data_IF_916869818710
#
_entry.id   IF_916869818710
#
_cell.length_a   1.000
_cell.length_b   1.000
_cell.length_c   1.000
_cell.angle_alpha   90.00
_cell.angle_beta   90.00
_cell.angle_gamma   90.00
#
_symmetry.space_group_name_H-M   'P 1'
#
loop_
_entity.id
_entity.type
_entity.pdbx_description
1 polymer ?
#
# COMPACT_ATOMS: atom_id res chain seq x y z
N UNK A 1 -1.93 -17.92 -23.95
CA UNK A 1 -1.17 -17.90 -22.47
C UNK A 1 0.39 -16.98 -22.56
N UNK A 2 0.18 -16.14 -21.52
CA UNK A 2 1.28 -15.31 -21.15
C UNK A 2 1.16 -15.30 -20.00
N UNK A 3 1.94 -15.59 -19.23
CA UNK A 3 2.19 -15.22 -17.84
C UNK A 3 2.87 -14.08 -17.96
N UNK A 4 1.93 -12.82 -17.43
CA UNK A 4 2.82 -11.41 -16.98
C UNK A 4 2.95 -11.75 -15.40
N UNK A 5 4.59 -11.91 -15.19
CA UNK A 5 4.75 -11.28 -13.81
C UNK A 5 4.55 -10.32 -13.24
N UNK A 6 3.72 -9.69 -12.28
CA UNK A 6 2.80 -8.60 -12.02
C UNK A 6 3.67 -9.04 -10.35
N UNK A 7 4.77 -8.62 -10.83
CA UNK A 7 5.30 -7.84 -9.49
C UNK A 7 5.39 -6.61 -9.04
N UNK A 8 4.02 -6.10 -9.08
CA UNK A 8 3.95 -4.37 -8.46
C UNK A 8 4.70 -4.65 -7.37
N UNK A 9 5.89 -3.58 -7.14
CA UNK A 9 6.04 -3.35 -5.51
C UNK A 9 4.90 -2.47 -5.54
N UNK A 10 3.70 -3.04 -4.32
CA UNK A 10 3.06 -2.11 -3.38
C UNK A 10 3.43 -1.08 -2.95
N UNK A 11 4.52 -1.19 -2.19
CA UNK A 11 5.53 -0.70 -1.64
C UNK A 11 5.74 1.10 -1.31
N UNK A 12 5.26 1.51 -2.71
CA UNK A 12 5.27 2.63 -3.55
C UNK A 12 3.39 3.22 -2.95
N UNK A 13 2.78 2.73 -2.76
CA UNK A 13 0.95 3.31 -2.05
C UNK A 13 1.27 3.54 -0.70
N UNK A 14 2.10 3.43 0.01
CA UNK A 14 1.93 3.47 1.58
C UNK A 14 2.43 5.26 1.81
N UNK A 15 2.88 5.62 1.00
CA UNK A 15 4.10 6.80 1.81
C UNK A 15 3.31 8.31 1.45
N UNK A 16 2.14 8.46 1.54
CA UNK A 16 1.48 9.61 1.38
C UNK A 16 0.55 9.99 2.63
N UNK A 17 0.56 8.96 3.80
CA UNK A 17 0.02 9.43 4.89
C UNK A 17 0.25 9.69 6.15
N UNK A 18 1.51 9.30 6.26
CA UNK A 18 2.97 9.93 7.41
C UNK A 18 3.35 11.26 8.14
N UNK A 19 3.13 12.01 6.73
CA UNK A 19 3.81 13.21 6.98
C UNK A 19 2.73 14.21 7.64
N UNK A 20 2.04 14.29 8.21
CA UNK A 20 1.24 15.54 9.25
C UNK A 20 1.14 15.39 10.77
N UNK A 21 2.01 14.08 11.37
CA UNK A 21 1.99 14.56 12.59
C UNK A 21 3.53 15.00 13.50
N UNK A 22 4.31 15.05 12.82
CA UNK A 22 5.99 15.47 13.28
C UNK A 22 6.25 16.86 13.19
N UNK A 23 5.57 17.65 13.56
CA UNK A 23 6.18 18.82 13.83
C UNK A 23 4.90 19.50 14.89
N UNK A 24 5.63 19.95 15.98
CA UNK A 24 5.61 20.84 16.76
C UNK A 24 5.93 19.92 18.61
N UNK A 25 7.45 19.76 18.84
CA UNK A 25 7.96 20.11 20.40
C UNK A 25 9.15 20.70 21.09
N UNK A 26 9.32 22.16 20.92
CA UNK A 26 10.36 22.87 21.59
C UNK A 26 11.08 22.07 22.77
N UNK A 27 12.15 22.27 22.95
CA UNK A 27 13.10 21.97 24.36
C UNK A 27 12.62 20.64 24.68
N UNK A 28 13.35 19.62 24.23
CA UNK A 28 13.05 18.32 25.11
C UNK A 28 13.93 17.68 26.31
N UNK A 29 13.88 17.45 27.57
CA UNK A 29 14.44 16.46 28.58
C UNK A 29 14.24 15.13 27.87
N UNK A 30 14.99 14.04 27.98
CA UNK A 30 15.35 12.73 27.24
C UNK A 30 14.06 11.86 28.55
N UNK A 31 12.39 12.39 28.14
CA UNK A 31 11.72 11.34 28.75
C UNK A 31 11.05 9.97 28.60
N UNK A 32 12.56 9.41 27.42
CA UNK A 32 12.29 7.70 27.12
C UNK A 32 12.34 7.09 28.33
N UNK A 33 11.23 6.58 28.38
CA UNK A 33 11.29 5.34 29.61
C UNK A 33 12.67 4.51 29.13
N UNK A 34 13.56 4.45 29.77
CA UNK A 34 14.64 3.10 30.30
C UNK A 34 13.73 2.19 30.52
N UNK A 35 13.91 1.58 29.11
CA UNK A 35 13.33 -0.04 28.86
C UNK A 35 14.65 -0.75 30.29
N UNK A 36 13.93 -1.77 31.30
CA UNK A 36 14.99 -2.58 32.10
C UNK A 36 15.56 -3.47 31.07
N UNK A 37 16.64 -3.63 31.76
CA UNK A 37 17.12 -4.69 30.92
C UNK A 37 17.08 -6.23 31.53
N UNK A 38 16.01 -7.20 31.22
CA UNK A 38 16.11 -8.06 31.19
C UNK A 38 15.70 -8.92 30.46
N UNK A 39 15.42 -10.45 30.84
CA UNK A 39 15.54 -11.53 29.77
C UNK A 39 14.24 -11.64 29.16
N UNK A 40 14.44 -11.96 27.61
CA UNK A 40 13.38 -12.62 26.59
C UNK A 40 11.85 -13.09 27.88
N UNK A 41 12.33 -14.38 28.10
CA UNK A 41 11.60 -14.77 29.09
C UNK A 41 10.95 -14.34 30.15
N UNK A 42 11.81 -13.64 30.80
CA UNK A 42 10.89 -12.34 31.57
C UNK A 42 10.11 -11.44 31.07
N UNK A 43 10.11 -10.98 30.23
CA UNK A 43 9.39 -9.93 29.29
C UNK A 43 8.01 -11.06 28.99
N UNK A 44 8.37 -12.57 28.58
CA UNK A 44 7.02 -13.21 28.39
C UNK A 44 6.42 -12.91 29.57
N UNK A 45 6.68 -13.59 30.77
CA UNK A 45 6.10 -13.69 32.09
C UNK A 45 5.03 -12.33 32.36
N UNK A 46 6.01 -11.06 31.96
CA UNK A 46 5.38 -9.70 32.39
C UNK A 46 4.08 -9.28 31.55
N UNK A 47 3.87 -9.77 29.96
CA UNK A 47 3.05 -9.81 29.15
C UNK A 47 1.69 -10.14 29.85
N UNK A 48 2.06 -10.81 30.89
CA UNK A 48 0.67 -11.90 31.88
C UNK A 48 0.49 -11.04 32.91
N UNK A 49 1.11 -10.28 33.56
CA UNK A 49 1.30 -8.89 34.53
C UNK A 49 -0.72 -8.58 34.57
N UNK A 50 -1.02 -7.72 35.51
CA UNK A 50 -2.20 -7.75 36.07
C UNK A 50 -2.53 -6.36 35.52
N UNK A 51 -0.97 -5.46 35.70
CA UNK A 51 -0.94 -4.11 35.35
C UNK A 51 -0.40 -4.13 33.81
N UNK A 52 -1.32 -3.19 33.16
CA UNK A 52 -1.64 -2.79 31.53
C UNK A 52 -0.08 -2.02 31.36
N UNK A 53 0.33 -1.32 32.34
CA UNK A 53 1.69 -0.19 31.75
C UNK A 53 2.95 -1.34 32.08
N UNK A 54 2.97 -2.64 32.68
CA UNK A 54 3.67 -3.71 32.37
C UNK A 54 3.93 -4.54 31.30
N UNK A 55 2.62 -4.44 30.64
CA UNK A 55 1.85 -5.53 29.58
C UNK A 55 2.82 -4.96 28.47
N UNK A 56 2.33 -3.22 28.39
CA UNK A 56 2.82 -2.27 27.63
C UNK A 56 4.48 -1.97 27.44
N UNK A 57 4.80 -2.10 28.25
CA UNK A 57 6.50 -2.10 28.11
C UNK A 57 7.13 -3.14 27.50
N UNK A 58 6.67 -4.49 28.47
CA UNK A 58 6.59 -5.80 27.61
C UNK A 58 7.02 -5.92 26.18
N UNK A 59 5.77 -5.55 25.67
CA UNK A 59 5.25 -5.53 24.39
C UNK A 59 6.33 -4.32 23.32
N UNK A 60 6.50 -3.73 24.08
CA UNK A 60 7.82 -2.84 23.58
C UNK A 60 9.10 -2.86 23.34
N UNK A 61 9.40 -3.67 24.77
CA UNK A 61 10.59 -4.79 24.84
C UNK A 61 11.22 -5.55 23.54
N UNK A 62 10.26 -6.91 23.42
CA UNK A 62 10.00 -8.11 23.03
C UNK A 62 10.79 -7.72 21.46
N UNK A 63 10.50 -6.70 20.63
CA UNK A 63 10.74 -6.28 19.57
C UNK A 63 12.41 -6.57 19.60
N UNK A 64 13.36 -5.90 20.24
CA UNK A 64 14.31 -5.32 20.12
C UNK A 64 15.46 -6.56 20.60
N UNK A 65 14.80 -8.26 20.56
CA UNK A 65 15.29 -9.22 20.68
C UNK A 65 15.84 -9.92 19.45
N UNK A 66 15.07 -9.43 18.37
CA UNK A 66 16.03 -9.58 17.08
C UNK A 66 15.22 -11.01 16.75
N UNK A 67 16.37 -12.19 16.20
CA UNK A 67 15.41 -13.29 15.64
C UNK A 67 15.30 -14.08 17.11
N UNK A 68 15.29 -14.01 18.26
CA UNK A 68 15.06 -15.17 19.10
C UNK A 68 13.90 -14.68 19.73
N UNK A 69 13.09 -13.64 19.17
CA UNK A 69 11.58 -13.08 19.83
C UNK A 69 10.41 -14.51 19.14
N UNK A 70 11.20 -15.42 18.78
CA UNK A 70 10.17 -16.62 18.45
C UNK A 70 8.86 -17.44 18.96
N UNK A 71 10.02 -17.46 20.32
CA UNK A 71 9.07 -17.78 21.88
C UNK A 71 8.04 -17.25 22.28
N UNK A 72 8.07 -15.71 21.84
CA UNK A 72 7.48 -14.43 22.52
C UNK A 72 5.68 -14.68 21.50
N UNK A 73 5.98 -14.96 20.34
CA UNK A 73 4.96 -14.84 19.22
C UNK A 73 3.22 -15.40 19.76
N UNK A 74 3.46 -16.36 20.68
CA UNK A 74 2.42 -16.88 21.14
C UNK A 74 1.56 -15.98 21.79
N UNK A 75 2.31 -15.40 22.95
CA UNK A 75 2.13 -14.62 24.07
C UNK A 75 1.61 -13.28 23.39
N UNK A 76 2.66 -12.39 22.52
CA UNK A 76 2.11 -10.98 21.71
C UNK A 76 0.76 -11.34 21.41
N UNK A 77 0.48 -12.48 20.60
CA UNK A 77 -0.97 -12.62 19.81
C UNK A 77 -1.77 -13.10 20.61
N UNK A 78 -1.62 -13.40 22.25
CA UNK A 78 -2.65 -13.30 23.17
C UNK A 78 -3.16 -11.65 23.64
N UNK A 79 -1.94 -11.16 23.85
CA UNK A 79 -2.13 -9.38 24.32
C UNK A 79 -2.74 -8.87 22.37
N UNK A 80 -3.40 -9.36 21.49
CA UNK A 80 -4.19 -9.12 20.82
C UNK A 80 -6.10 -8.94 21.69
N UNK A 81 -5.66 -9.49 22.04
CA UNK A 81 -7.12 -9.59 22.48
C UNK A 81 -7.46 -9.37 24.07
N UNK A 82 -6.54 -7.95 24.58
CA UNK A 82 -6.55 -7.77 25.89
C UNK A 82 -7.33 -6.44 26.01
N UNK A 83 -7.67 -6.11 27.32
CA UNK A 83 -8.72 -5.41 27.79
C UNK A 83 -8.45 -4.03 27.71
N UNK A 84 -7.01 -3.65 27.57
CA UNK A 84 -6.66 -2.34 27.37
C UNK A 84 -6.23 -2.23 25.94
N UNK A 85 -6.80 -0.85 25.55
CA UNK A 85 -6.40 -0.60 24.59
C UNK A 85 -5.33 -0.40 23.82
N UNK A 86 -4.79 0.35 24.99
CA UNK A 86 -3.18 0.39 24.42
C UNK A 86 -2.09 -0.68 24.18
N UNK A 87 -2.70 -1.42 24.97
CA UNK A 87 -2.03 -3.09 25.10
C UNK A 87 -2.22 -3.53 23.87
N UNK A 88 -3.32 -3.77 23.57
CA UNK A 88 -3.79 -4.30 21.98
C UNK A 88 -3.01 -3.35 20.48
N UNK A 89 -2.57 -2.33 20.82
CA UNK A 89 -2.35 -1.14 19.70
C UNK A 89 -0.88 -2.15 19.93
N UNK A 90 -0.04 -2.02 21.20
CA UNK A 90 1.41 -2.14 20.86
C UNK A 90 1.49 -3.98 21.04
N UNK A 91 0.38 -4.59 21.09
CA UNK A 91 0.70 -6.31 20.61
C UNK A 91 0.52 -6.63 19.07
N UNK A 92 -0.49 -5.42 18.73
CA UNK A 92 -0.51 -5.20 17.12
C UNK A 92 0.85 -4.70 16.47
N UNK A 93 1.38 -3.66 16.72
CA UNK A 93 2.37 -3.08 16.66
C UNK A 93 4.00 -4.04 16.11
N UNK A 94 3.80 -4.69 17.22
CA UNK A 94 4.91 -5.95 17.67
C UNK A 94 4.83 -6.74 16.75
N UNK A 95 3.37 -7.67 16.48
CA UNK A 95 3.39 -8.23 15.50
C UNK A 95 3.68 -7.56 13.98
N UNK A 96 3.65 -6.44 13.86
CA UNK A 96 3.99 -6.00 12.24
C UNK A 96 5.52 -5.44 12.49
N UNK A 97 6.45 -6.10 13.08
CA UNK A 97 8.04 -6.10 12.56
C UNK A 97 8.66 -7.45 13.50
N UNK A 98 7.86 -8.19 14.01
CA UNK A 98 8.79 -9.28 14.69
C UNK A 98 8.51 -10.48 13.37
N UNK A 99 9.52 -11.56 13.29
CA UNK A 99 10.26 -12.21 12.29
C UNK A 99 8.61 -13.62 12.61
N UNK A 100 7.94 -13.70 11.94
CA UNK A 100 6.59 -14.81 12.30
C UNK A 100 7.08 -16.01 11.71
N UNK A 101 7.10 -16.97 12.43
CA UNK A 101 7.66 -18.28 12.01
C UNK A 101 6.29 -19.03 11.57
N UNK A 102 6.87 -20.19 9.87
CA UNK A 102 5.51 -20.19 9.31
C UNK A 102 4.21 -21.06 9.82
N UNK A 103 4.62 -21.95 11.34
CA UNK A 103 3.53 -22.50 12.41
C UNK A 103 2.85 -21.40 13.03
N UNK A 104 3.33 -20.25 12.85
CA UNK A 104 2.29 -19.08 13.92
C UNK A 104 1.83 -18.10 13.23
N UNK A 105 2.09 -18.32 11.47
CA UNK A 105 1.21 -17.65 10.99
C UNK A 105 -0.41 -17.30 10.97
N UNK A 106 -0.55 -18.56 10.55
CA UNK A 106 -1.94 -18.66 10.71
C UNK A 106 -2.75 -17.84 12.01
N UNK A 107 -1.84 -18.40 13.19
CA UNK A 107 -2.67 -17.62 14.46
C UNK A 107 -2.79 -16.16 14.22
N UNK A 108 -1.42 -15.41 13.74
CA UNK A 108 -1.61 -14.33 13.75
C UNK A 108 -2.10 -13.60 13.08
N UNK A 109 -2.53 -14.35 11.74
CA UNK A 109 -3.26 -13.48 10.79
C UNK A 109 -4.89 -13.58 11.51
N UNK A 110 -5.25 -14.95 12.12
CA UNK A 110 -6.49 -15.20 12.29
C UNK A 110 -6.06 -13.55 13.77
N UNK A 111 -5.72 -13.58 14.56
CA UNK A 111 -6.13 -12.56 15.78
C UNK A 111 -5.95 -11.05 14.79
N UNK A 112 -5.03 -10.74 14.08
CA UNK A 112 -4.79 -9.49 12.74
C UNK A 112 -6.41 -9.30 12.16
N UNK A 113 -6.88 -10.28 11.80
CA UNK A 113 -8.02 -9.93 10.64
C UNK A 113 -9.57 -9.89 11.91
N UNK A 114 -9.18 -10.43 12.71
CA UNK A 114 -10.07 -10.18 14.15
C UNK A 114 -10.28 -8.87 14.90
N UNK A 115 -9.23 -8.58 15.04
CA UNK A 115 -8.64 -6.95 15.19
C UNK A 115 -9.17 -6.13 14.10
N UNK A 116 -9.00 -6.19 13.06
CA UNK A 116 -9.41 -5.52 11.88
C UNK A 116 -10.54 -5.13 11.33
N UNK A 117 -11.89 -6.28 11.77
CA UNK A 117 -12.74 -6.50 11.90
C UNK A 117 -13.66 -6.09 13.16
N UNK A 118 -13.28 -6.09 14.10
CA UNK A 118 -14.03 -6.37 15.19
C UNK A 118 -13.42 -5.47 16.29
N UNK A 119 -12.16 -4.64 16.38
CA UNK A 119 -11.87 -3.71 18.00
C UNK A 119 -12.83 -2.47 17.60
N UNK A 120 -13.28 -1.74 19.05
CA UNK A 120 -13.62 -0.61 19.21
C UNK A 120 -12.97 0.33 18.64
N UNK A 121 -11.25 0.31 18.77
CA UNK A 121 -10.68 0.92 18.26
C UNK A 121 -10.14 1.36 16.96
N UNK A 122 -10.25 2.53 16.22
CA UNK A 122 -10.18 2.51 15.01
C UNK A 122 -8.70 2.56 14.84
N UNK A 123 -7.96 3.35 15.61
CA UNK A 123 -6.49 2.76 15.47
C UNK A 123 -6.45 1.39 15.94
N UNK A 124 -6.51 0.67 16.07
CA UNK A 124 -6.15 -0.95 16.59
C UNK A 124 -6.69 -1.33 15.18
N UNK A 125 -7.79 -1.19 14.86
CA UNK A 125 -8.20 -1.83 13.16
C UNK A 125 -7.57 -1.22 12.31
N UNK A 126 -6.82 0.35 11.84
CA UNK A 126 -6.12 0.57 10.77
C UNK A 126 -4.70 -0.13 10.94
N UNK A 127 -3.96 -0.67 12.39
CA UNK A 127 -2.72 -1.33 12.61
C UNK A 127 -2.83 -2.47 12.25
N UNK A 128 -4.01 -3.27 12.28
CA UNK A 128 -3.75 -4.52 12.26
C UNK A 128 -4.39 -4.50 10.96
N UNK A 129 -5.30 -4.10 10.01
CA UNK A 129 -5.10 -4.45 8.72
C UNK A 129 -3.89 -4.00 8.07
N UNK A 130 -2.94 -2.79 8.20
CA UNK A 130 -1.25 -2.78 7.72
C UNK A 130 -0.84 -3.69 8.21
N UNK A 131 -0.65 -4.08 9.68
CA UNK A 131 0.15 -5.76 9.95
C UNK A 131 0.09 -6.29 8.89
N UNK A 132 -1.29 -7.15 8.68
CA UNK A 132 -1.73 -8.57 7.61
C UNK A 132 -1.20 -7.99 6.12
N UNK A 133 -0.67 -6.58 5.80
CA UNK A 133 -0.46 -6.27 4.41
C UNK A 133 1.26 -7.19 4.67
N UNK A 134 1.93 -7.63 5.13
CA UNK A 134 3.31 -7.69 5.44
C UNK A 134 3.22 -9.42 5.04
N UNK A 135 1.80 -10.35 5.05
CA UNK A 135 2.05 -11.71 4.92
C UNK A 135 1.70 -11.87 3.49
N UNK A 136 2.25 -12.81 2.90
CA UNK A 136 1.69 -13.28 1.68
C UNK A 136 0.17 -13.61 1.10
N UNK A 137 -0.32 -13.29 0.30
CA UNK A 137 -1.99 -13.72 0.02
C UNK A 137 -2.39 -14.42 -0.05
N UNK A 138 -1.85 -15.98 -0.29
CA UNK A 138 -1.83 -17.40 0.09
C UNK A 138 -2.47 -17.40 1.73
N UNK A 139 -1.63 -17.02 2.41
CA UNK A 139 -1.77 -16.85 3.66
C UNK A 139 -2.58 -15.75 4.38
N UNK A 140 -3.19 -14.95 3.75
CA UNK A 140 -3.79 -14.30 4.47
C UNK A 140 -5.44 -14.12 3.80
N UNK A 141 -5.52 -14.66 2.48
CA UNK A 141 -6.99 -14.63 1.77
C UNK A 141 -7.96 -14.81 2.76
N UNK A 142 -7.98 -15.89 3.42
CA UNK A 142 -9.19 -16.15 4.85
C UNK A 142 -9.53 -14.40 5.41
N UNK A 143 -8.52 -13.87 5.74
CA UNK A 143 -9.08 -11.92 5.33
C UNK A 143 -10.05 -11.45 4.88
N UNK A 144 -10.47 -11.86 3.61
CA UNK A 144 -11.03 -11.01 3.16
C UNK A 144 -12.54 -10.34 3.57
N UNK A 145 -13.15 -11.43 4.33
CA UNK A 145 -14.48 -11.17 5.21
C UNK A 145 -14.49 -10.18 6.17
N UNK A 146 -13.13 -10.19 6.74
CA UNK A 146 -12.61 -9.28 8.01
C UNK A 146 -12.33 -7.66 7.27
N UNK A 147 -11.86 -7.63 5.87
CA UNK A 147 -11.30 -6.89 5.20
C UNK A 147 -13.00 -5.59 5.02
N UNK A 148 -13.72 -7.03 4.10
CA UNK A 148 -14.95 -6.52 3.92
C UNK A 148 -15.71 -5.62 4.75
N UNK A 149 -15.99 -6.04 6.01
CA UNK A 149 -16.17 -5.69 7.01
C UNK A 149 -15.61 -4.75 7.55
N UNK A 150 -14.35 -4.32 7.96
CA UNK A 150 -13.49 -2.96 7.81
C UNK A 150 -13.57 -1.90 7.12
N UNK A 151 -13.93 -2.20 5.29
CA UNK A 151 -14.05 -1.37 4.30
C UNK A 151 -15.84 -0.88 4.62
N UNK A 152 -16.39 -0.73 5.18
CA UNK A 152 -18.00 -0.92 6.24
C UNK A 152 -17.96 0.30 7.62
N UNK A 153 -16.19 0.49 8.34
CA UNK A 153 -16.75 0.67 9.75
C UNK A 153 -17.30 2.24 9.48
N UNK A 154 -18.01 2.60 10.15
CA UNK A 154 -18.48 4.16 10.43
C UNK A 154 -17.77 5.15 10.88
N UNK A 155 -16.76 4.85 11.88
CA UNK A 155 -16.16 5.85 12.77
C UNK A 155 -15.27 6.33 12.10
N UNK A 156 -14.32 5.41 10.94
CA UNK A 156 -13.19 6.04 10.50
C UNK A 156 -12.79 6.15 9.02
N UNK A 157 -12.74 6.72 8.22
CA UNK A 157 -12.70 7.43 6.67
C UNK A 157 -11.63 6.37 6.35
N UNK A 158 -10.30 6.42 7.23
CA UNK A 158 -9.23 5.83 7.12
C UNK A 158 -8.88 4.36 6.66
N UNK A 159 -9.84 3.68 8.07
CA UNK A 159 -9.73 2.18 8.13
C UNK A 159 -10.32 1.90 7.33
N UNK A 160 -11.78 2.38 6.51
CA UNK A 160 -12.32 2.07 5.22
C UNK A 160 -11.20 1.78 4.16
N UNK A 161 -10.48 3.37 4.08
CA UNK A 161 -9.85 3.49 2.61
C UNK A 161 -8.44 2.08 3.11
N UNK A 162 -8.01 2.19 3.81
CA UNK A 162 -7.12 0.75 4.21
C UNK A 162 -7.63 -0.57 4.22
N UNK A 163 -8.84 -0.73 4.56
CA UNK A 163 -9.66 -1.99 4.16
C UNK A 163 -9.56 -2.21 2.60
N UNK A 164 -9.91 -1.03 1.40
CA UNK A 164 -10.12 -1.30 -0.10
C UNK A 164 -8.75 -1.28 -0.31
N UNK A 165 -7.71 -1.19 0.29
CA UNK A 165 -6.09 -1.06 -0.45
C UNK A 165 -5.85 -2.20 0.05
N UNK A 166 -6.27 -3.36 1.20
CA UNK A 166 -5.65 -4.63 1.43
C UNK A 166 -6.32 -5.42 0.99
N UNK A 167 -7.99 -4.64 0.74
CA UNK A 167 -8.47 -6.18 -0.32
C UNK A 167 -8.11 -6.06 -1.61
N UNK A 168 -7.45 -4.92 -2.55
CA UNK A 168 -6.51 -5.21 -3.49
C UNK A 168 -5.54 -6.36 -3.54
N UNK A 169 -4.64 -6.04 -2.62
CA UNK A 169 -3.58 -7.43 -2.27
C UNK A 169 -4.02 -8.61 -2.20
N UNK A 170 -5.37 -8.95 -1.58
CA UNK A 170 -5.61 -10.36 -0.79
C UNK A 170 -7.10 -10.80 -1.70
N UNK A 171 -7.28 -9.85 -2.24
CA UNK A 171 -8.76 -10.35 -3.27
C UNK A 171 -8.43 -10.78 -4.39
N UNK A 172 -6.88 -10.79 -4.76
CA UNK A 172 -6.92 -11.17 -6.42
C UNK A 172 -6.12 -12.79 -6.14
N UNK A 173 -6.84 -13.52 -6.86
CA UNK A 173 -6.03 -15.12 -7.22
C UNK A 173 -5.70 -15.43 -8.89
N UNK A 174 -4.70 -15.67 -8.68
CA UNK A 174 -4.09 -16.06 -10.01
C UNK A 174 -4.64 -17.07 -10.86
N UNK A 175 -5.61 -17.66 -10.12
CA UNK A 175 -6.58 -19.02 -10.62
C UNK A 175 -7.56 -18.73 -11.35
N UNK A 176 -8.44 -17.98 -10.13
CA UNK A 176 -9.79 -17.72 -10.15
C UNK A 176 -9.91 -16.55 -10.40
N UNK A 177 -9.35 -15.62 -10.30
CA UNK A 177 -9.65 -14.00 -10.44
C UNK A 177 -9.80 -13.70 -9.12
N UNK A 178 -10.38 -12.32 -9.37
CA UNK A 178 -10.61 -11.53 -8.59
C UNK A 178 -11.73 -12.14 -7.68
N UNK A 179 -11.85 -12.09 -6.35
CA UNK A 179 -12.79 -12.49 -5.21
C UNK A 179 -14.41 -11.16 -5.70
N UNK A 180 -15.12 -12.02 -5.46
CA UNK A 180 -16.78 -11.43 -5.61
C UNK A 180 -16.65 -10.62 -4.74
N UNK A 181 -16.54 -10.89 -3.25
CA UNK A 181 -16.65 -10.62 -1.94
C UNK A 181 -15.57 -8.74 -2.09
N UNK A 182 -14.60 -8.53 -2.46
CA UNK A 182 -13.74 -8.04 -2.51
C UNK A 182 -14.04 -6.40 -3.46
N UNK A 183 -14.84 -7.39 -4.77
CA UNK A 183 -15.06 -6.55 -5.72
C UNK A 183 -16.67 -5.55 -5.62
N UNK A 184 -17.42 -6.33 -4.92
CA UNK A 184 -18.60 -5.79 -3.83
C UNK A 184 -18.52 -4.73 -3.53
N UNK A 185 -17.30 -4.81 -2.29
CA UNK A 185 -17.65 -3.90 -1.25
C UNK A 185 -16.99 -2.45 -2.16
N UNK A 186 -16.05 -2.75 -2.74
CA UNK A 186 -15.19 -2.02 -3.53
C UNK A 186 -16.00 -1.17 -4.58
N UNK A 187 -17.26 -1.76 -5.04
CA UNK A 187 -18.18 -0.91 -5.80
C UNK A 187 -19.16 -0.13 -4.81
N UNK A 188 -19.28 -0.53 -3.66
CA UNK A 188 -20.37 -0.03 -2.55
C UNK A 188 -19.78 0.99 -2.26
N UNK A 189 -18.09 1.00 -1.93
CA UNK A 189 -17.52 2.44 -1.43
C UNK A 189 -17.32 3.72 -2.42
N UNK A 190 -17.45 2.88 -3.64
CA UNK A 190 -17.70 3.94 -4.66
C UNK A 190 -19.19 5.12 -3.83
N UNK A 191 -20.06 4.55 -3.34
CA UNK A 191 -20.73 5.93 -2.75
C UNK A 191 -20.35 6.52 -1.21
N UNK A 192 -19.35 6.15 -0.76
CA UNK A 192 -18.97 6.50 0.62
C UNK A 192 -18.37 8.02 0.87
N UNK A 193 -19.11 8.74 1.87
CA UNK A 193 -19.06 10.12 2.12
C UNK A 193 -17.50 10.78 1.79
N UNK A 194 -16.43 10.00 2.34
CA UNK A 194 -15.00 10.37 2.23
C UNK A 194 -14.33 10.09 0.77
N UNK A 195 -14.46 11.34 0.20
CA UNK A 195 -13.35 11.29 -1.18
C UNK A 195 -12.09 10.50 -1.04
N UNK A 196 -11.51 10.09 -0.05
CA UNK A 196 -10.21 9.23 -0.25
C UNK A 196 -10.56 7.75 0.15
N UNK A 197 -11.84 7.58 0.14
CA UNK A 197 -12.17 6.10 0.34
C UNK A 197 -13.08 5.84 -0.93
N UNK A 198 -13.34 6.65 -1.85
CA UNK A 198 -13.92 6.65 -2.70
C UNK A 198 -12.91 6.49 -4.05
N UNK A 199 -11.71 7.47 -3.96
CA UNK A 199 -10.52 6.93 -4.54
C UNK A 199 -9.95 5.69 -4.50
N UNK A 200 -10.09 5.40 -3.07
CA UNK A 200 -9.77 4.10 -3.11
C UNK A 200 -10.37 2.76 -3.61
N UNK A 201 -11.98 3.29 -3.63
CA UNK A 201 -12.68 2.54 -4.35
C UNK A 201 -12.61 1.98 -5.77
N UNK A 202 -12.35 2.95 -6.06
CA UNK A 202 -12.18 3.02 -7.73
C UNK A 202 -11.22 2.24 -8.05
N UNK A 203 -9.54 2.76 -7.69
CA UNK A 203 -8.41 2.14 -7.29
C UNK A 203 -8.39 0.76 -7.64
N UNK A 204 -9.10 0.22 -6.56
CA UNK A 204 -9.55 -1.32 -6.24
C UNK A 204 -10.45 -2.07 -7.38
N UNK A 205 -11.11 -1.44 -7.81
CA UNK A 205 -11.96 -2.07 -9.36
C UNK A 205 -11.21 -2.00 -10.18
N UNK A 206 -10.44 -1.32 -10.64
CA UNK A 206 -9.83 -0.82 -11.70
C UNK A 206 -8.38 -1.92 -11.57
N UNK A 207 -7.85 -2.60 -10.36
CA UNK A 207 -7.01 -3.33 -9.68
C UNK A 207 -7.78 -4.80 -9.93
N UNK A 208 -8.61 -5.08 -9.52
CA UNK A 208 -9.18 -6.51 -9.21
C UNK A 208 -9.81 -6.45 -10.15
N UNK A 209 -10.48 -5.69 -11.24
CA UNK A 209 -11.22 -6.07 -12.31
C UNK A 209 -12.43 -6.86 -12.19
N UNK A 210 -12.86 -7.58 -13.14
CA UNK A 210 -14.14 -8.96 -13.41
C UNK A 210 -13.98 -9.81 -12.82
N UNK A 211 -14.87 -10.00 -11.46
CA UNK A 211 -15.07 -11.01 -11.10
C UNK A 211 -16.22 -12.05 -11.97
N UNK A 212 -16.15 -13.45 -11.51
CA UNK A 212 -16.87 -14.46 -11.99
C UNK A 212 -18.09 -14.05 -12.01
N UNK A 213 -18.80 -13.46 -11.05
CA UNK A 213 -20.22 -12.97 -11.01
C UNK A 213 -20.55 -12.29 -11.87
N UNK A 214 -21.74 -12.42 -12.45
CA UNK A 214 -22.25 -11.89 -13.77
C UNK A 214 -22.85 -10.41 -13.06
N UNK A 215 -23.85 -10.64 -11.58
CA UNK A 215 -24.41 -9.05 -11.72
C UNK A 215 -23.06 -8.30 -10.96
N UNK A 216 -22.09 -8.67 -10.46
CA UNK A 216 -21.17 -7.80 -9.99
C UNK A 216 -20.00 -7.17 -11.00
N UNK A 217 -19.86 -8.03 -11.91
CA UNK A 217 -19.11 -7.90 -12.83
C UNK A 217 -19.66 -6.89 -14.27
N UNK A 218 -21.04 -7.04 -13.82
CA UNK A 218 -21.94 -5.89 -14.95
C UNK A 218 -21.89 -4.51 -13.93
N UNK A 219 -21.87 -4.38 -12.47
CA UNK A 219 -21.61 -3.25 -11.62
C UNK A 219 -20.27 -2.99 -12.33
N UNK A 220 -19.23 -3.66 -12.05
CA UNK A 220 -17.79 -3.22 -12.77
C UNK A 220 -17.76 -2.20 -13.80
N UNK A 221 -18.73 -2.78 -15.03
CA UNK A 221 -18.18 -2.33 -16.32
C UNK A 221 -18.72 -0.97 -15.99
N UNK A 222 -20.14 -1.18 -15.43
CA UNK A 222 -21.05 0.41 -15.46
C UNK A 222 -20.40 1.29 -14.68
N UNK A 223 -19.80 1.50 -14.01
CA UNK A 223 -19.12 1.40 -12.77
C UNK A 223 -17.97 2.79 -13.55
N UNK A 224 -16.98 1.09 -14.48
CA UNK A 224 -15.87 1.88 -15.12
C UNK A 224 -16.10 3.53 -16.13
N UNK A 225 -17.42 2.74 -17.11
CA UNK A 225 -17.66 3.44 -17.76
C UNK A 225 -18.29 4.88 -17.58
N UNK A 226 -18.86 5.03 -16.89
CA UNK A 226 -19.56 5.83 -16.20
C UNK A 226 -18.62 6.94 -15.68
N UNK A 227 -17.82 6.66 -15.03
CA UNK A 227 -16.75 7.15 -14.55
C UNK A 227 -15.36 7.92 -15.09
N UNK A 228 -15.21 6.91 -16.66
CA UNK A 228 -14.23 7.01 -17.64
C UNK A 228 -14.25 8.29 -18.13
N UNK A 229 -15.84 8.79 -17.84
CA UNK A 229 -16.09 10.21 -19.09
C UNK A 229 -16.41 11.30 -17.65
N UNK A 230 -16.36 10.74 -16.36
CA UNK A 230 -17.09 11.81 -15.77
C UNK A 230 -16.00 12.78 -15.28
N UNK A 231 -16.51 14.17 -14.79
CA UNK A 231 -15.55 15.55 -14.51
C UNK A 231 -14.39 15.26 -13.89
N UNK A 232 -14.73 14.44 -12.99
CA UNK A 232 -13.05 14.09 -11.96
C UNK A 232 -12.27 13.22 -12.45
N UNK A 233 -10.94 14.00 -13.22
CA UNK A 233 -10.07 13.55 -13.32
C UNK A 233 -9.56 12.27 -12.98
N UNK A 234 -9.41 11.97 -11.56
CA UNK A 234 -8.58 10.79 -11.21
C UNK A 234 -9.71 9.81 -10.56
N UNK A 235 -11.01 10.16 -11.12
CA UNK A 235 -11.84 8.96 -11.25
C UNK A 235 -11.38 8.48 -12.60
N UNK A 236 -11.69 9.30 -13.65
CA UNK A 236 -11.42 8.72 -15.01
C UNK A 236 -9.95 8.73 -15.25
N UNK A 237 -9.48 8.61 -14.76
CA UNK A 237 -7.70 7.97 -14.63
C UNK A 237 -7.83 6.73 -14.91
N UNK A 238 -8.40 5.98 -13.29
CA UNK A 238 -7.97 5.14 -13.05
C UNK A 238 -9.39 4.40 -13.06
N UNK A 239 -10.44 4.58 -13.62
CA UNK A 239 -11.56 4.12 -14.61
C UNK A 239 -10.98 3.64 -16.21
N UNK A 240 -10.27 4.09 -16.13
CA UNK A 240 -9.60 4.42 -17.63
C UNK A 240 -8.60 3.01 -17.60
N UNK A 241 -7.97 2.81 -16.41
CA UNK A 241 -7.01 1.73 -16.44
C UNK A 241 -7.67 0.70 -16.29
N UNK A 242 -9.01 0.57 -15.52
CA UNK A 242 -9.89 -0.38 -15.26
C UNK A 242 -10.23 -0.84 -16.76
N UNK A 243 -10.65 -0.48 -17.54
CA UNK A 243 -11.10 -0.45 -18.85
C UNK A 243 -9.82 -0.78 -19.70
N UNK A 244 -8.48 -0.04 -19.91
CA UNK A 244 -7.47 -0.42 -20.34
C UNK A 244 -7.40 -2.24 -20.09
N UNK A 245 -7.09 -3.10 -18.53
CA UNK A 245 -7.15 -4.54 -18.15
C UNK A 245 -8.38 -5.57 -19.29
N UNK A 246 -9.35 -4.10 -19.39
CA UNK A 246 -10.27 -5.58 -19.97
C UNK A 246 -10.10 -5.72 -20.89
N UNK A 247 -9.50 -4.96 -21.63
CA UNK A 247 -9.55 -4.34 -23.55
C UNK A 247 -8.33 -4.16 -23.88
N UNK A 248 -7.41 -4.87 -23.85
CA UNK A 248 -6.00 -4.45 -24.49
C UNK A 248 -6.18 -3.43 -26.46
N UNK A 249 -7.31 -3.37 -26.82
CA UNK A 249 -7.32 -3.24 -28.11
C UNK A 249 -7.58 -1.76 -28.15
N UNK A 250 -8.70 -1.28 -27.08
CA UNK A 250 -8.94 -0.21 -26.40
C UNK A 250 -7.64 0.94 -25.38
N UNK A 251 -6.86 -0.05 -24.91
CA UNK A 251 -5.84 0.37 -24.51
C UNK A 251 -5.24 1.86 -24.99
N UNK A 252 -4.78 2.12 -26.22
CA UNK A 252 -3.74 2.70 -26.54
C UNK A 252 -4.96 4.07 -26.33
N UNK A 253 -6.07 4.32 -26.41
CA UNK A 253 -7.05 5.46 -26.59
C UNK A 253 -6.55 6.14 -25.18
N UNK A 254 -6.81 5.26 -24.11
CA UNK A 254 -6.47 5.27 -22.67
C UNK A 254 -5.73 5.78 -22.16
N UNK A 255 -4.40 5.38 -22.59
CA UNK A 255 -3.10 5.73 -22.40
C UNK A 255 -2.94 7.00 -22.79
N UNK A 256 -3.45 7.36 -24.45
CA UNK A 256 -3.71 9.02 -24.06
C UNK A 256 -4.35 9.80 -23.37
N UNK A 257 -5.41 9.49 -23.42
CA UNK A 257 -6.36 10.12 -21.90
C UNK A 257 -4.81 10.34 -20.34
N UNK A 258 -4.47 9.18 -20.13
CA UNK A 258 -3.57 9.65 -19.21
C UNK A 258 -2.35 10.51 -18.97
N UNK A 259 -1.78 10.28 -20.76
CA UNK A 259 -0.38 10.79 -20.71
C UNK A 259 -1.28 12.84 -20.87
N UNK A 260 -2.12 12.55 -20.98
CA UNK A 260 -2.43 14.07 -21.16
C UNK A 260 -3.01 14.58 -19.60
N UNK A 261 -3.19 13.61 -18.49
CA UNK A 261 -3.22 14.10 -17.41
C UNK A 261 -1.63 14.57 -16.51
N UNK A 262 -0.62 14.22 -17.57
CA UNK A 262 0.76 14.46 -16.98
C UNK A 262 1.31 15.67 -16.99
N UNK A 263 0.37 16.48 -18.17
CA UNK A 263 0.27 17.96 -18.38
C UNK A 263 -0.72 19.06 -17.41
N UNK A 264 -1.23 18.21 -16.67
CA UNK A 264 -2.08 18.97 -15.85
C UNK A 264 -1.54 19.83 -15.08
N UNK A 265 -1.48 21.24 -14.03
CA UNK A 265 -1.21 21.96 -12.85
C UNK A 265 -1.59 21.44 -11.43
N UNK A 266 -2.51 20.38 -11.44
CA UNK A 266 -3.34 19.90 -10.48
C UNK A 266 -2.02 18.78 -10.05
N UNK A 267 -1.11 18.94 -8.84
CA UNK A 267 -0.02 17.95 -8.35
C UNK A 267 -0.92 16.54 -8.44
N UNK A 268 -2.02 16.50 -7.48
CA UNK A 268 -2.54 14.74 -7.38
C UNK A 268 -2.81 14.18 -8.41
N UNK A 269 -3.25 14.86 -9.63
CA UNK A 269 -3.46 14.53 -11.09
C UNK A 269 -2.48 13.54 -11.85
N UNK A 270 -1.13 14.89 -12.04
CA UNK A 270 -0.04 14.35 -12.60
C UNK A 270 0.33 12.87 -11.83
N UNK A 271 0.26 12.73 -10.29
CA UNK A 271 0.91 11.74 -9.40
C UNK A 271 0.29 10.41 -9.35
N UNK A 272 -1.38 10.77 -9.77
CA UNK A 272 -2.29 9.71 -10.04
C UNK A 272 -1.86 9.30 -11.45
N UNK A 273 -1.96 9.73 -12.30
CA UNK A 273 -1.33 9.41 -13.86
C UNK A 273 -0.01 8.70 -14.10
N UNK A 274 1.10 8.82 -13.42
CA UNK A 274 2.14 8.15 -13.12
C UNK A 274 1.89 7.17 -12.45
N UNK A 275 1.17 6.89 -11.32
CA UNK A 275 0.78 5.93 -10.51
C UNK A 275 -0.39 4.28 -11.48
N UNK A 276 -1.27 5.37 -12.46
CA UNK A 276 -1.69 4.60 -13.77
C UNK A 276 -0.52 4.08 -14.49
N UNK A 277 0.25 4.92 -15.04
CA UNK A 277 1.12 4.39 -16.27
C UNK A 277 2.03 2.91 -15.42
N UNK A 278 2.44 3.33 -14.30
CA UNK A 278 2.79 2.15 -13.49
C UNK A 278 2.22 0.92 -13.77
N UNK A 279 1.05 1.02 -13.40
CA UNK A 279 0.09 -0.26 -13.65
C UNK A 279 -0.05 -1.04 -14.82
N UNK A 280 -0.16 0.40 -15.81
CA UNK A 280 -0.60 -0.63 -17.27
C UNK A 280 1.00 -0.80 -18.02
N UNK A 281 1.89 -0.86 -17.18
CA UNK A 281 3.15 -1.16 -17.20
C UNK A 281 3.73 -1.23 -19.12
N UNK A 282 4.09 -1.75 -19.83
CA UNK A 282 4.89 -1.97 -21.12
C UNK A 282 3.93 -1.43 -22.14
N UNK A 283 2.54 -1.74 -21.81
CA UNK A 283 1.57 -0.97 -22.69
C UNK A 283 1.31 0.67 -22.36
N UNK A 284 1.90 1.23 -21.34
CA UNK A 284 2.03 2.46 -21.72
C UNK A 284 3.53 3.11 -21.99
N UNK A 285 3.99 2.52 -22.74
CA UNK A 285 5.36 3.22 -23.63
C UNK A 285 5.29 5.06 -24.09
N UNK A 286 4.06 4.91 -24.89
CA UNK A 286 3.72 5.56 -25.45
C UNK A 286 3.86 7.18 -24.82
N UNK A 287 3.98 6.86 -23.31
CA UNK A 287 4.33 8.11 -22.58
C UNK A 287 5.32 8.31 -21.59
N UNK A 288 6.05 7.62 -22.36
CA UNK A 288 7.77 7.89 -22.25
C UNK A 288 8.07 9.35 -22.31
N UNK A 289 7.78 9.83 -23.26
CA UNK A 289 8.53 11.48 -23.75
C UNK A 289 8.15 12.41 -22.69
N UNK A 290 6.38 12.50 -22.24
CA UNK A 290 6.05 13.03 -21.48
C UNK A 290 6.46 12.76 -19.94
N UNK A 291 6.90 11.62 -19.35
CA UNK A 291 7.33 11.32 -18.66
C UNK A 291 9.16 12.04 -18.08
N UNK A 292 10.09 12.03 -19.82
CA UNK A 292 10.97 12.33 -19.45
C UNK A 292 10.99 13.99 -19.22
N UNK A 293 9.71 14.80 -19.96
CA UNK A 293 10.10 16.36 -20.10
C UNK A 293 9.58 16.11 -18.20
N UNK A 294 8.73 15.66 -17.48
CA UNK A 294 8.32 15.84 -15.85
C UNK A 294 9.92 15.55 -15.39
N UNK A 295 11.10 15.35 -15.64
CA UNK A 295 12.27 15.17 -14.88
C UNK A 295 13.20 16.55 -14.79
N UNK A 296 12.41 17.70 -15.53
CA UNK A 296 12.59 19.01 -15.67
C UNK A 296 11.62 19.82 -14.77
N UNK A 297 10.85 19.55 -13.98
CA UNK A 297 9.50 19.65 -13.31
C UNK A 297 10.41 20.50 -12.05
N UNK A 298 9.59 21.52 -11.64
CA UNK A 298 9.90 22.75 -10.74
C UNK A 298 9.90 21.80 -9.33
N UNK A 299 8.59 21.12 -9.19
CA UNK A 299 8.43 20.09 -7.30
C UNK A 299 9.32 18.92 -7.70
N UNK A 300 10.09 18.79 -6.76
CA UNK A 300 10.98 17.60 -6.52
C UNK A 300 10.55 16.20 -6.52
N UNK A 301 9.06 16.63 -5.86
CA UNK A 301 7.98 15.53 -5.69
C UNK A 301 7.89 15.18 -6.94
N UNK A 302 7.44 15.75 -8.43
CA UNK A 302 7.34 15.02 -9.47
C UNK A 302 8.40 14.57 -9.88
N UNK A 303 9.54 15.16 -10.14
CA UNK A 303 10.27 14.83 -10.19
C UNK A 303 11.28 13.16 -10.33
N UNK A 304 10.62 12.95 -8.57
CA UNK A 304 11.25 12.22 -8.19
C UNK A 304 10.21 10.72 -8.50
N UNK A 305 8.69 11.12 -8.22
CA UNK A 305 7.46 9.99 -8.96
C UNK A 305 7.84 9.74 -10.50
N UNK A 306 8.32 10.66 -11.21
CA UNK A 306 8.63 10.55 -12.25
C UNK A 306 9.93 9.32 -13.41
N UNK A 307 10.96 9.46 -12.07
CA UNK A 307 11.88 8.68 -11.97
C UNK A 307 11.41 7.65 -11.75
N UNK A 308 10.56 7.08 -11.15
CA UNK A 308 10.35 5.93 -10.29
C UNK A 308 9.40 5.05 -11.44
N UNK A 309 8.40 5.77 -12.35
CA UNK A 309 7.50 5.51 -13.54
C UNK A 309 8.39 4.98 -14.60
N UNK A 310 9.46 5.78 -14.73
CA UNK A 310 10.08 5.50 -15.90
C UNK A 310 10.94 3.94 -15.69
N UNK A 311 11.16 3.78 -14.30
CA UNK A 311 12.05 2.26 -14.04
C UNK A 311 10.84 1.54 -13.97
N UNK A 312 9.79 1.70 -13.36
CA UNK A 312 8.86 0.58 -13.63
C UNK A 312 8.48 0.18 -15.00
N UNK A 313 8.50 1.53 -16.15
CA UNK A 313 8.43 1.06 -17.26
C UNK A 313 9.81 0.07 -17.71
N UNK A 314 10.89 -0.24 -16.84
CA UNK A 314 11.75 -1.11 -17.23
C UNK A 314 12.36 -0.75 -19.27
N UNK A 315 12.45 -1.87 -19.60
CA UNK A 315 12.98 -1.48 -21.25
C UNK A 315 12.16 -0.79 -22.03
N UNK A 316 10.81 -0.67 -22.17
CA UNK A 316 10.03 0.24 -22.67
C UNK A 316 10.78 1.26 -22.44
N UNK A 317 10.90 1.90 -21.39
CA UNK A 317 11.11 3.16 -21.30
C UNK A 317 13.22 3.33 -21.52
N UNK A 318 13.89 2.89 -22.42
CA UNK A 318 14.87 3.39 -22.86
C UNK A 318 15.29 4.32 -23.36
N UNK A 319 14.66 5.35 -23.95
CA UNK A 319 14.65 6.42 -24.73
C UNK A 319 14.87 7.55 -23.10
N UNK A 320 14.74 7.27 -22.03
CA UNK A 320 15.20 8.13 -21.21
C UNK A 320 16.36 8.28 -20.11
N UNK A 321 16.96 7.23 -21.07
CA UNK A 321 18.95 6.83 -20.35
C UNK A 321 19.62 8.42 -20.45
N UNK A 322 19.47 9.05 -21.46
CA UNK A 322 20.71 10.06 -21.27
C UNK A 322 19.51 11.09 -20.71
N UNK A 323 18.45 11.46 -20.80
CA UNK A 323 17.67 12.22 -19.45
C UNK A 323 17.83 12.11 -17.90
N UNK A 324 17.52 10.87 -17.81
CA UNK A 324 18.02 10.44 -16.31
C UNK A 324 19.99 10.52 -16.14
N UNK A 325 20.46 9.97 -16.87
CA UNK A 325 21.79 10.18 -16.78
C UNK A 325 22.29 11.83 -16.83
N UNK A 326 21.68 12.62 -17.42
CA UNK A 326 21.76 14.13 -17.02
C UNK A 326 21.25 14.58 -16.14
N UNK A 327 20.33 14.44 -15.55
CA UNK A 327 19.61 14.37 -14.51
C UNK A 327 20.24 14.25 -13.07
N UNK A 328 21.28 12.87 -12.99
CA UNK A 328 22.23 12.71 -12.45
C UNK A 328 23.48 13.37 -12.27
N UNK A 329 23.88 13.70 -13.22
CA UNK A 329 25.20 14.40 -13.27
C UNK A 329 24.64 15.95 -12.37
N UNK A 330 23.50 16.50 -11.65
CA UNK A 330 23.38 17.84 -11.35
C UNK A 330 23.75 18.02 -10.08
N UNK A 331 24.39 18.97 -9.89
CA UNK A 331 25.46 18.93 -8.65
C UNK A 331 24.68 18.65 -7.14
N UNK A 332 23.48 19.92 -7.36
CA UNK A 332 22.67 19.82 -6.32
C UNK A 332 21.74 19.37 -5.82
N UNK A 333 21.72 17.48 -6.75
CA UNK A 333 20.43 16.87 -6.70
C UNK A 333 20.15 16.73 -5.61
N UNK A 334 18.48 16.51 -5.23
CA UNK A 334 17.92 15.86 -3.85
C UNK A 334 18.56 14.52 -3.96
N UNK A 335 19.30 13.91 -2.80
CA UNK A 335 19.59 12.34 -2.01
C UNK A 335 18.46 11.34 -3.00
N UNK A 336 16.97 11.84 -2.90
CA UNK A 336 16.48 10.78 -3.11
C UNK A 336 16.08 10.37 -4.47
N UNK A 337 15.97 11.64 -5.27
CA UNK A 337 15.23 12.20 -6.68
C UNK A 337 17.28 11.20 -7.48
N UNK A 338 18.27 10.94 -6.52
CA UNK A 338 19.62 11.01 -7.39
C UNK A 338 19.58 9.51 -7.33
N UNK A 339 19.04 8.70 -6.19
CA UNK A 339 18.47 7.44 -5.83
C UNK A 339 17.83 6.68 -7.20
N UNK A 340 16.55 7.49 -7.23
CA UNK A 340 15.20 7.08 -7.47
C UNK A 340 15.52 7.21 -9.22
N UNK A 341 16.71 8.04 -9.84
CA UNK A 341 17.05 8.13 -11.37
C UNK A 341 18.28 6.91 -11.57
N UNK A 342 18.98 6.59 -10.57
CA UNK A 342 20.09 5.79 -10.41
C UNK A 342 19.21 4.15 -10.37
N UNK A 343 18.37 4.21 -10.02
CA UNK A 343 17.70 2.77 -9.80
C UNK A 343 16.84 2.80 -11.03
N UNK A 344 15.91 3.62 -11.53
CA UNK A 344 15.69 3.62 -12.91
C UNK A 344 16.46 3.78 -13.91
N UNK A 345 17.95 3.93 -14.07
CA UNK A 345 18.81 3.41 -14.92
C UNK A 345 19.40 1.63 -14.79
N UNK A 346 19.17 1.48 -13.92
CA UNK A 346 19.57 0.11 -13.77
C UNK A 346 18.20 -0.26 -14.44
N UNK A 347 17.03 -0.50 -14.42
CA UNK A 347 15.84 -1.14 -14.58
C UNK A 347 16.12 -0.81 -16.39
N UNK A 348 16.03 -0.07 -16.87
CA UNK A 348 16.34 0.16 -18.18
C UNK A 348 17.25 -1.07 -18.82
N UNK A 349 17.47 -1.14 -18.31
CA UNK A 349 18.94 -2.29 -18.57
C UNK A 349 18.41 -3.67 -18.75
N UNK A 350 17.17 -3.76 -18.01
CA UNK A 350 16.03 -5.35 -18.01
C UNK A 350 16.85 -5.87 -16.57
N UNK A 351 18.02 -5.05 -15.66
CA UNK A 351 17.97 -6.10 -14.43
C UNK A 351 16.91 -5.55 -12.85
N UNK A 352 16.67 -6.50 -12.52
CA UNK A 352 16.00 -5.86 -11.23
C UNK A 352 16.77 -4.84 -10.44
N UNK A 353 16.17 -4.39 -9.79
CA UNK A 353 16.89 -3.00 -9.08
C UNK A 353 17.06 -3.52 -7.78
N UNK A 354 18.15 -3.59 -6.75
CA UNK A 354 17.96 -3.70 -5.66
C UNK A 354 17.27 -2.63 -4.70
N UNK A 355 16.31 -3.32 -3.67
CA UNK A 355 15.34 -2.49 -3.36
C UNK A 355 16.29 -1.46 -2.23
N UNK A 356 15.13 -0.30 -2.34
CA UNK A 356 15.67 0.58 -1.36
C UNK A 356 16.31 0.44 -0.03
N UNK A 357 17.22 1.10 0.64
CA UNK A 357 17.31 0.99 1.81
C UNK A 357 16.20 1.56 2.06
N UNK A 358 15.50 0.94 3.87
CA UNK A 358 14.93 0.45 4.53
C UNK A 358 14.93 2.71 4.94
N UNK A 359 14.54 3.48 4.80
CA UNK A 359 15.19 4.73 5.58
C UNK A 359 14.94 4.82 6.88
N UNK A 360 15.85 5.48 8.35
CA UNK A 360 15.83 4.97 9.32
C UNK A 360 14.57 5.62 9.92
#
# INVERSE_FOLDING_TARGET
MRTGNWHIPLLALMLIGAASWAQESGGKKDLTPKIPIKSLKSWIIDLKDKDASVRDIALSAIPNYGSSTSEAIPAVIDRCLDPDAGVRVKAVMALSVLEILDRDIPRTVDALAKRAQEDPQAQVRYLAINALQRFDPVDARRTITALVEASKYPNSYEVRRIALIALVKFGMDKTTGPDTKAVAAALAALKDPAIPVRYAAITAIALLGKPNNPLVSAGVEKALTELANGSDKIFAIWAKVGLANQDVLSTATHVKFISQMLKQSDLQVKLEAMRAISVIGALAKPTVPDLIDLLEDKDNFVVFNACLTLGSLNVEAREAKDPLTKLIAKKDLYQPIKQAATNALESLKGVTPKPMPKTP
#
